data_IF_826041387079
#
_entry.id   IF_826041387079
#
_cell.length_a   1.000
_cell.length_b   1.000
_cell.length_c   1.000
_cell.angle_alpha   90.00
_cell.angle_beta   90.00
_cell.angle_gamma   90.00
#
_symmetry.space_group_name_H-M   'P 1'
#
loop_
_entity.id
_entity.type
_entity.pdbx_description
1 polymer ?
#
# COMPACT_ATOMS: atom_id res chain seq x y z
N UNK A 1 -48.74 4.04 40.22
CA UNK A 1 -47.81 3.00 39.32
C UNK A 1 -46.89 3.53 38.55
N UNK A 2 -45.37 3.31 39.14
CA UNK A 2 -44.41 3.91 38.85
C UNK A 2 -44.34 3.63 36.78
N UNK A 3 -43.53 4.98 36.74
CA UNK A 3 -42.89 4.90 35.44
C UNK A 3 -41.49 4.79 35.85
N UNK A 4 -41.12 3.77 35.54
CA UNK A 4 -39.66 3.50 35.22
C UNK A 4 -39.01 4.21 34.13
N UNK A 5 -38.28 5.09 34.34
CA UNK A 5 -37.61 5.77 33.12
C UNK A 5 -36.42 4.58 32.62
N UNK A 6 -36.76 3.63 31.54
CA UNK A 6 -35.77 3.20 31.10
C UNK A 6 -34.48 3.90 30.30
N UNK A 7 -33.35 4.03 31.39
CA UNK A 7 -32.32 5.15 31.12
C UNK A 7 -31.23 3.72 30.43
N UNK A 8 -31.44 3.95 29.05
CA UNK A 8 -30.68 2.94 27.92
C UNK A 8 -29.17 3.90 28.11
N UNK A 9 -28.62 3.37 28.57
CA UNK A 9 -26.87 4.03 28.48
C UNK A 9 -26.27 2.68 27.27
N UNK A 10 -26.58 4.28 26.43
CA UNK A 10 -25.48 4.21 25.23
C UNK A 10 -24.59 3.64 25.50
N UNK A 11 -23.67 2.28 24.99
CA UNK A 11 -22.51 1.70 25.23
C UNK A 11 -21.99 2.42 24.52
N UNK A 12 -20.77 3.70 24.85
CA UNK A 12 -19.96 3.64 23.83
C UNK A 12 -19.00 2.94 23.32
N UNK A 13 -19.35 2.68 21.96
CA UNK A 13 -18.28 1.84 21.48
C UNK A 13 -17.29 2.61 20.95
N UNK A 14 -16.26 2.29 21.96
CA UNK A 14 -14.91 2.78 21.55
C UNK A 14 -13.71 1.30 21.70
N UNK A 15 -13.05 1.66 20.52
CA UNK A 15 -11.80 0.88 20.39
C UNK A 15 -11.04 1.36 21.50
N UNK A 16 -10.71 0.29 22.91
CA UNK A 16 -9.45 0.33 23.68
C UNK A 16 -8.19 -0.08 22.86
N UNK A 17 -7.20 1.15 23.01
CA UNK A 17 -5.36 0.19 22.46
C UNK A 17 -4.88 0.51 23.76
N UNK A 18 -5.02 0.18 24.56
CA UNK A 18 -4.36 -0.18 26.16
C UNK A 18 -4.03 1.32 26.54
N UNK A 19 -3.27 2.23 25.62
CA UNK A 19 -2.79 3.46 25.95
C UNK A 19 -4.10 4.69 25.86
N UNK A 20 -4.71 4.10 24.68
CA UNK A 20 -5.58 5.27 23.96
C UNK A 20 -7.31 4.58 23.96
N UNK A 21 -8.02 5.56 23.91
CA UNK A 21 -9.40 4.62 23.41
C UNK A 21 -9.53 5.94 22.18
N UNK A 22 -10.28 4.77 20.67
CA UNK A 22 -10.71 5.19 19.90
C UNK A 22 -12.00 5.67 19.64
N UNK A 23 -12.95 7.11 19.60
CA UNK A 23 -14.06 6.73 19.48
C UNK A 23 -14.38 5.94 17.72
N UNK A 24 -15.64 4.76 17.55
CA UNK A 24 -16.01 4.11 16.23
C UNK A 24 -15.82 5.22 15.50
N UNK A 25 -16.31 6.08 15.29
CA UNK A 25 -16.70 6.84 14.68
C UNK A 25 -15.41 7.71 13.89
N UNK A 26 -14.27 7.63 13.98
CA UNK A 26 -13.28 8.04 13.32
C UNK A 26 -13.10 6.73 12.99
N UNK A 27 -12.88 5.68 13.09
CA UNK A 27 -12.65 5.01 12.58
C UNK A 27 -13.38 4.53 11.10
N UNK A 28 -14.61 4.43 11.27
CA UNK A 28 -15.59 4.55 10.53
C UNK A 28 -15.10 5.56 9.44
N UNK A 29 -15.02 7.12 9.67
CA UNK A 29 -14.64 8.03 9.15
C UNK A 29 -13.30 7.92 8.07
N UNK A 30 -12.50 6.88 8.85
CA UNK A 30 -10.91 6.95 8.27
C UNK A 30 -10.84 6.15 7.21
N UNK A 31 -11.86 4.89 7.42
CA UNK A 31 -12.04 3.65 6.74
C UNK A 31 -13.01 4.14 5.47
N UNK A 32 -14.11 4.89 5.52
CA UNK A 32 -14.51 5.85 4.29
C UNK A 32 -13.61 6.33 3.60
N UNK A 33 -12.93 7.28 3.90
CA UNK A 33 -11.93 8.34 3.60
C UNK A 33 -10.87 7.52 2.57
N UNK A 34 -10.68 6.28 2.70
CA UNK A 34 -9.28 5.28 3.02
C UNK A 34 -9.94 4.79 1.29
N UNK A 35 -11.30 4.13 1.23
CA UNK A 35 -11.72 3.90 0.58
C UNK A 35 -12.39 4.53 -0.86
N UNK A 36 -12.70 5.63 -0.62
CA UNK A 36 -12.85 6.53 -1.07
C UNK A 36 -11.68 7.05 -1.84
N UNK A 37 -10.91 7.32 -1.28
CA UNK A 37 -9.64 7.61 -1.78
C UNK A 37 -8.97 6.70 -2.44
N UNK A 38 -8.92 5.53 -2.22
CA UNK A 38 -8.23 3.78 -3.01
C UNK A 38 -9.16 4.40 -4.46
N UNK A 39 -10.17 4.49 -4.33
CA UNK A 39 -11.43 4.31 -5.86
C UNK A 39 -10.84 5.28 -6.48
N UNK A 40 -11.14 6.70 -6.14
CA UNK A 40 -10.62 7.57 -6.92
C UNK A 40 -8.93 7.60 -7.12
N UNK A 41 -8.10 6.92 -6.76
CA UNK A 41 -6.66 6.97 -7.24
C UNK A 41 -6.79 5.69 -8.18
N UNK A 42 -7.85 5.02 -8.42
CA UNK A 42 -7.61 4.06 -9.38
C UNK A 42 -7.03 4.43 -10.97
N UNK A 43 -7.17 5.38 -11.28
CA UNK A 43 -7.12 6.04 -12.21
C UNK A 43 -5.64 6.06 -12.92
N UNK A 44 -5.16 7.36 -11.86
CA UNK A 44 -3.95 7.38 -11.40
C UNK A 44 -3.08 5.74 -11.30
N UNK A 45 -2.63 5.27 -10.40
CA UNK A 45 -2.69 3.63 -10.47
C UNK A 45 -2.22 3.32 -11.55
N UNK A 46 -3.47 2.91 -12.78
CA UNK A 46 -3.36 1.82 -14.18
C UNK A 46 -2.60 2.78 -14.56
N UNK A 47 -2.28 3.88 -14.58
CA UNK A 47 -0.98 4.51 -15.58
C UNK A 47 0.02 3.99 -15.21
N UNK A 48 0.29 4.53 -13.74
CA UNK A 48 1.61 4.42 -13.06
C UNK A 48 2.01 2.76 -13.22
N UNK A 49 1.28 2.24 -13.39
CA UNK A 49 1.19 0.85 -13.56
C UNK A 49 1.98 0.32 -14.97
N UNK A 50 1.27 0.49 -15.68
CA UNK A 50 1.72 0.47 -17.22
C UNK A 50 2.95 1.15 -17.71
N UNK A 51 3.57 1.84 -17.12
CA UNK A 51 4.31 2.81 -17.43
C UNK A 51 5.43 2.38 -16.24
N UNK A 52 5.62 1.72 -15.39
CA UNK A 52 6.15 0.94 -14.49
C UNK A 52 6.52 -0.61 -15.05
N UNK A 53 5.70 -1.34 -15.63
CA UNK A 53 5.64 -2.25 -16.28
C UNK A 53 6.67 -2.30 -17.99
N UNK A 54 6.09 -1.54 -18.36
CA UNK A 54 6.86 -0.53 -19.14
C UNK A 54 8.54 -0.48 -19.21
N UNK A 55 9.21 0.16 -18.21
CA UNK A 55 10.25 0.36 -17.84
C UNK A 55 10.61 -0.92 -17.35
N UNK A 56 10.45 -1.41 -16.88
CA UNK A 56 10.91 -2.99 -15.88
C UNK A 56 10.75 -3.74 -17.46
N UNK A 57 9.91 -3.86 -18.24
CA UNK A 57 10.45 -4.77 -19.40
C UNK A 57 11.67 -4.34 -20.33
N UNK A 58 11.76 -2.81 -20.72
CA UNK A 58 13.25 -2.48 -21.46
C UNK A 58 14.38 -2.93 -20.50
N UNK A 59 14.10 -3.02 -18.78
CA UNK A 59 15.58 -3.17 -18.25
C UNK A 59 15.76 -4.59 -18.41
N UNK A 60 14.94 -5.77 -17.97
CA UNK A 60 15.01 -6.70 -18.00
C UNK A 60 15.01 -7.77 -19.44
N UNK A 61 15.16 -7.18 -20.58
CA UNK A 61 15.02 -7.14 -21.60
C UNK A 61 16.64 -7.34 -22.54
N UNK A 62 17.31 -6.36 -21.11
CA UNK A 62 18.49 -5.66 -21.17
C UNK A 62 19.14 -4.88 -22.53
N UNK A 63 17.92 -4.15 -22.94
CA UNK A 63 18.48 -3.40 -24.17
C UNK A 63 18.77 -1.88 -23.59
N UNK A 64 18.80 -1.76 -22.03
CA UNK A 64 19.77 -0.78 -21.13
C UNK A 64 20.91 -1.57 -20.51
N UNK A 65 21.25 -2.57 -21.07
CA UNK A 65 22.48 -3.14 -19.75
C UNK A 65 23.83 -2.40 -20.23
N UNK A 66 24.65 -2.21 -20.14
CA UNK A 66 25.83 -1.59 -21.14
C UNK A 66 26.27 -3.21 -21.27
N UNK A 67 27.10 -3.28 -22.42
CA UNK A 67 27.90 -4.40 -22.69
C UNK A 67 29.17 -4.30 -21.23
N UNK A 68 29.00 -5.66 -21.03
CA UNK A 68 30.66 -6.16 -19.76
C UNK A 68 31.73 -6.13 -20.37
N UNK A 69 32.59 -5.54 -20.49
CA UNK A 69 33.33 -5.94 -20.68
C UNK A 69 33.97 -7.06 -19.61
N UNK A 70 34.16 -7.93 -19.69
CA UNK A 70 34.64 -9.31 -19.05
C UNK A 70 35.93 -9.28 -19.40
N UNK A 71 37.09 -9.42 -17.98
CA UNK A 71 37.92 -9.04 -18.54
C UNK A 71 38.55 -10.80 -19.00
N UNK A 72 38.74 -10.60 -20.52
CA UNK A 72 39.26 -11.85 -21.13
C UNK A 72 40.22 -12.28 -20.26
N UNK A 73 39.89 -13.82 -19.42
CA UNK A 73 41.24 -14.29 -18.90
C UNK A 73 42.52 -14.21 -20.08
N UNK A 74 43.24 -14.35 -19.51
CA UNK A 74 44.62 -14.27 -20.78
C UNK A 74 45.23 -15.84 -20.42
N UNK A 75 44.30 -16.49 -21.07
CA UNK A 75 44.78 -17.50 -21.24
C UNK A 75 45.30 -17.48 -22.63
N UNK A 76 46.65 -16.96 -22.70
CA UNK A 76 47.70 -17.21 -23.85
C UNK A 76 48.99 -17.86 -22.64
N UNK A 77 49.38 -19.23 -23.72
CA UNK A 77 50.47 -19.36 -23.25
C UNK A 77 50.33 -21.08 -22.10
N UNK A 78 49.97 -21.87 -22.56
CA UNK A 78 50.33 -23.56 -22.55
C UNK A 78 50.39 -24.38 -23.24
N UNK A 79 51.28 -23.71 -24.10
CA UNK A 79 52.25 -24.90 -25.07
C UNK A 79 53.00 -26.12 -24.00
#
# INVERSE_FOLDING_TARGET
>A
MSSEAVNSKSSKTELDLGLFSIPQSVILQAGTVSVLTLVLAEKATREALVAVGQASEELFRGERLPILDFPTSNSENLD
#
